data_IF_149961939646
#
_entry.id   IF_149961939646
#
_cell.length_a   1.000
_cell.length_b   1.000
_cell.length_c   1.000
_cell.angle_alpha   90.00
_cell.angle_beta   90.00
_cell.angle_gamma   90.00
#
_symmetry.space_group_name_H-M   'P 1'
#
loop_
_entity.id
_entity.type
_entity.pdbx_description
1 polymer ?
#
# COMPACT_ATOMS: atom_id res chain seq x y z
N UNK A 1 -44.65 13.70 80.44
CA UNK A 1 -44.21 12.32 80.37
C UNK A 1 -45.19 11.36 79.48
N UNK A 2 -44.76 10.81 78.81
CA UNK A 2 -43.21 10.21 78.24
C UNK A 2 -42.73 10.19 76.00
N UNK A 3 -41.96 10.68 75.52
CA UNK A 3 -41.35 9.65 74.95
C UNK A 3 -42.02 9.45 73.29
N UNK A 4 -41.52 8.95 72.24
CA UNK A 4 -39.91 9.19 71.33
C UNK A 4 -40.34 9.22 69.89
N UNK A 5 -39.67 9.86 69.39
CA UNK A 5 -39.80 9.62 67.76
C UNK A 5 -38.05 8.66 67.61
N UNK A 6 -38.67 7.39 67.19
CA UNK A 6 -37.70 7.04 66.20
C UNK A 6 -36.61 7.27 64.91
N UNK A 7 -35.76 7.35 65.58
CA UNK A 7 -34.35 7.66 64.85
C UNK A 7 -33.96 6.75 63.97
N UNK A 8 -33.07 6.87 62.59
CA UNK A 8 -31.93 6.67 61.83
C UNK A 8 -32.30 5.69 60.68
N UNK A 9 -31.53 6.35 60.01
CA UNK A 9 -30.38 5.83 58.44
C UNK A 9 -30.77 5.03 57.17
N UNK A 10 -30.87 5.13 56.32
CA UNK A 10 -30.19 4.81 55.16
C UNK A 10 -29.12 3.65 55.24
N UNK A 11 -29.17 2.99 53.89
CA UNK A 11 -27.98 2.54 53.12
C UNK A 11 -27.99 1.80 51.96
N UNK A 12 -27.44 2.16 51.61
CA UNK A 12 -27.29 2.12 49.69
C UNK A 12 -27.41 1.34 48.92
N UNK A 13 -28.23 1.53 47.73
CA UNK A 13 -27.57 0.36 45.99
C UNK A 13 -26.99 0.30 45.40
N UNK A 14 -25.76 0.17 45.08
CA UNK A 14 -25.41 -0.56 43.51
C UNK A 14 -24.67 0.63 42.82
N UNK A 15 -23.12 0.27 43.61
CA UNK A 15 -22.16 0.75 42.84
C UNK A 15 -22.00 -0.51 41.27
N UNK A 16 -22.43 -0.05 40.53
CA UNK A 16 -22.26 -1.05 39.43
C UNK A 16 -21.08 -0.11 38.62
N UNK A 17 -19.82 -0.15 38.76
CA UNK A 17 -18.52 -0.01 38.21
C UNK A 17 -18.59 -0.43 36.15
N UNK A 18 -19.30 0.62 35.55
CA UNK A 18 -19.09 0.19 34.24
C UNK A 18 -17.91 0.32 33.61
N UNK A 19 -16.71 0.19 33.93
CA UNK A 19 -15.71 -0.66 33.36
C UNK A 19 -15.94 -0.41 31.05
N UNK A 20 -15.85 1.32 31.40
CA UNK A 20 -15.41 1.12 29.60
C UNK A 20 -14.55 0.93 29.48
N UNK A 21 -14.78 -0.44 28.28
CA UNK A 21 -13.53 -0.45 27.28
C UNK A 21 -13.18 0.46 26.74
N UNK A 22 -12.28 1.16 26.89
CA UNK A 22 -11.16 1.86 25.48
C UNK A 22 -10.77 0.95 24.57
N UNK A 23 -11.22 0.46 23.86
CA UNK A 23 -10.90 0.04 22.64
C UNK A 23 -9.91 1.00 22.01
N UNK A 24 -8.56 0.85 22.60
CA UNK A 24 -7.59 1.51 21.60
C UNK A 24 -7.38 0.65 20.30
N UNK A 25 -7.90 1.87 19.34
CA UNK A 25 -7.67 1.39 17.91
C UNK A 25 -5.72 0.96 17.86
N UNK A 26 -5.68 -0.38 18.06
CA UNK A 26 -4.40 -0.68 17.64
C UNK A 26 -3.91 -0.10 16.11
N UNK A 27 -3.15 0.35 15.91
CA UNK A 27 -2.53 0.59 14.77
C UNK A 27 -1.81 -0.40 14.03
N UNK A 28 -2.92 -0.60 12.98
CA UNK A 28 -2.59 -2.26 12.84
C UNK A 28 -1.52 -2.24 11.81
N UNK A 29 -0.01 -2.83 12.39
CA UNK A 29 0.84 -3.64 11.90
C UNK A 29 0.50 -4.81 11.05
N UNK A 30 1.39 -5.17 10.18
CA UNK A 30 1.11 -6.64 9.64
C UNK A 30 0.82 -6.77 8.16
N UNK A 31 0.76 -7.84 7.92
CA UNK A 31 0.17 -7.91 6.31
C UNK A 31 -0.97 -7.58 6.40
N UNK A 32 -1.20 -6.86 5.18
CA UNK A 32 -2.52 -6.02 4.24
C UNK A 32 -3.13 -7.44 3.39
N UNK A 33 -3.93 -7.93 4.03
CA UNK A 33 -5.04 -8.63 3.11
C UNK A 33 -6.32 -7.74 2.52
N UNK A 34 -6.32 -7.72 0.78
CA UNK A 34 -6.58 -8.05 -0.22
C UNK A 34 -7.49 -8.94 -0.35
N UNK A 35 -8.89 -7.90 -0.16
CA UNK A 35 -10.03 -8.45 -0.46
C UNK A 35 -10.99 -8.14 -1.83
N UNK A 36 -12.20 -9.02 -2.43
CA UNK A 36 -13.47 -8.07 -2.87
C UNK A 36 -14.19 -7.61 -1.68
N UNK A 37 -14.70 -6.14 -2.09
CA UNK A 37 -15.60 -6.14 -1.45
C UNK A 37 -16.57 -5.23 -2.15
N UNK A 38 -17.23 -6.02 -2.95
CA UNK A 38 -18.09 -5.08 -4.30
C UNK A 38 -19.09 -4.26 -3.59
N UNK A 39 -19.05 -3.35 -3.92
CA UNK A 39 -20.50 -2.11 -3.61
C UNK A 39 -20.17 -1.49 -2.00
N UNK A 40 -19.17 -1.70 -1.34
CA UNK A 40 -18.47 -0.82 -0.19
C UNK A 40 -18.02 0.20 -0.52
N UNK A 41 -17.86 1.60 0.29
CA UNK A 41 -17.46 2.81 0.16
C UNK A 41 -16.03 2.46 -0.93
N UNK A 42 -15.59 1.98 0.17
CA UNK A 42 -13.97 1.66 -0.34
C UNK A 42 -13.70 0.82 -1.77
N UNK A 43 -15.04 0.04 -2.05
CA UNK A 43 -14.80 -0.30 -3.28
C UNK A 43 -15.43 0.42 -4.29
N UNK A 44 -16.14 1.21 -4.12
CA UNK A 44 -16.56 2.30 -5.09
C UNK A 44 -15.35 3.34 -5.09
N UNK A 45 -14.83 3.79 -3.97
CA UNK A 45 -13.45 4.95 -4.38
C UNK A 45 -12.16 4.14 -4.89
N UNK A 46 -12.02 2.70 -4.92
CA UNK A 46 -10.74 2.42 -5.79
C UNK A 46 -11.23 1.67 -6.84
N UNK A 47 -12.55 1.64 -7.26
CA UNK A 47 -12.82 1.66 -8.85
C UNK A 47 -12.87 3.11 -9.74
N UNK A 48 -13.09 4.35 -8.83
CA UNK A 48 -12.58 5.40 -9.25
C UNK A 48 -11.54 5.84 -9.41
N UNK A 49 -10.54 5.47 -8.43
CA UNK A 49 -9.39 5.70 -8.27
C UNK A 49 -8.65 5.16 -9.53
N UNK A 50 -9.25 3.62 -9.57
CA UNK A 50 -8.54 2.53 -10.78
C UNK A 50 -8.69 2.69 -12.33
N UNK A 51 -10.11 3.80 -12.22
CA UNK A 51 -10.67 3.54 -13.86
C UNK A 51 -9.83 3.38 -14.85
N UNK A 52 -8.97 4.09 -15.16
CA UNK A 52 -8.18 3.88 -16.11
C UNK A 52 -7.55 2.48 -16.18
N UNK A 53 -7.32 2.12 -15.44
CA UNK A 53 -6.42 0.41 -15.50
C UNK A 53 -7.54 -0.24 -16.04
N UNK A 54 -8.95 -0.15 -15.20
CA UNK A 54 -10.45 -0.68 -15.22
C UNK A 54 -10.89 -0.45 -17.21
N UNK A 55 -10.67 0.74 -17.47
CA UNK A 55 -11.08 0.74 -18.94
C UNK A 55 -10.14 0.29 -19.76
N UNK A 56 -8.82 0.21 -19.99
CA UNK A 56 -7.70 -0.56 -20.23
C UNK A 56 -8.09 -2.60 -20.59
N UNK A 57 -8.11 -2.87 -19.47
CA UNK A 57 -8.92 -4.21 -19.22
C UNK A 57 -10.00 -4.37 -19.97
N UNK A 58 -10.86 -3.88 -19.60
CA UNK A 58 -12.24 -3.65 -20.56
C UNK A 58 -11.70 -3.64 -22.26
N UNK A 59 -11.33 -2.63 -22.39
CA UNK A 59 -11.26 -2.61 -23.76
C UNK A 59 -10.30 -3.42 -24.79
N UNK A 60 -10.05 -4.62 -23.94
CA UNK A 60 -9.31 -6.09 -24.11
C UNK A 60 -9.97 -7.52 -24.23
N UNK A 61 -11.70 -6.89 -23.48
CA UNK A 61 -12.61 -8.16 -23.35
C UNK A 61 -12.48 -8.49 -22.06
N UNK A 62 -11.90 -7.99 -21.06
CA UNK A 62 -11.71 -8.38 -20.09
C UNK A 62 -12.66 -8.05 -18.76
N UNK A 63 -13.07 -8.78 -17.52
CA UNK A 63 -13.28 -8.64 -16.77
C UNK A 63 -13.26 -8.52 -15.30
N UNK A 64 -12.17 -7.56 -14.76
CA UNK A 64 -11.15 -7.34 -14.28
C UNK A 64 -11.56 -7.58 -12.60
N UNK A 65 -10.82 -7.92 -11.67
CA UNK A 65 -11.18 -8.04 -10.17
C UNK A 65 -10.51 -7.01 -9.65
N UNK A 66 -11.46 -6.64 -8.92
CA UNK A 66 -10.60 -5.60 -8.07
C UNK A 66 -10.75 -5.89 -6.37
N UNK A 67 -9.37 -5.59 -6.01
CA UNK A 67 -8.99 -6.31 -4.47
C UNK A 67 -8.97 -5.14 -3.99
N UNK A 68 -9.18 -4.60 -2.72
CA UNK A 68 -9.09 -4.01 -1.25
C UNK A 68 -8.32 -4.53 -0.28
N UNK A 69 -7.48 -3.48 0.08
CA UNK A 69 -7.22 -3.56 1.99
C UNK A 69 -6.83 -2.13 2.41
N UNK A 70 -7.01 -2.25 3.40
CA UNK A 70 -6.88 -0.76 4.12
C UNK A 70 -6.15 -0.61 5.35
N UNK A 71 -5.48 0.27 5.77
CA UNK A 71 -4.70 0.45 6.73
C UNK A 71 -4.33 1.87 7.49
N UNK A 72 -3.92 1.81 8.37
CA UNK A 72 -4.13 3.65 9.36
C UNK A 72 -2.67 3.13 9.37
N UNK A 73 -1.82 3.98 8.04
CA UNK A 73 -0.71 4.13 7.97
C UNK A 73 0.15 5.85 8.73
N UNK A 74 -1.44 6.52 9.04
CA UNK A 74 -1.16 7.52 10.19
C UNK A 74 -1.11 7.45 11.46
N UNK A 75 -0.40 7.68 12.29
CA UNK A 75 -1.33 7.89 13.90
C UNK A 75 -2.17 8.89 14.00
N UNK A 76 -2.34 10.00 12.76
CA UNK A 76 -3.22 11.04 12.57
C UNK A 76 -4.93 10.24 12.82
N UNK A 77 -5.49 10.70 13.20
CA UNK A 77 -7.38 10.21 13.47
C UNK A 77 -7.60 10.67 11.94
N UNK A 78 -8.36 9.54 11.54
CA UNK A 78 -9.09 10.25 9.38
C UNK A 78 -8.11 9.63 8.76
N UNK A 79 -6.80 9.84 8.79
CA UNK A 79 -6.04 9.22 7.64
C UNK A 79 -5.84 7.63 7.44
N UNK A 80 -6.56 7.23 6.50
CA UNK A 80 -6.41 6.00 5.59
C UNK A 80 -6.21 5.51 4.71
N UNK A 81 -4.72 4.50 4.38
CA UNK A 81 -4.58 4.12 3.30
C UNK A 81 -5.48 3.15 2.93
N UNK A 82 -5.59 3.33 1.31
CA UNK A 82 -6.41 2.17 0.55
C UNK A 82 -5.29 1.58 -0.49
N UNK A 83 -5.28 0.36 -0.26
CA UNK A 83 -4.65 -0.53 -1.00
C UNK A 83 -5.78 -1.47 -2.07
N UNK A 84 -5.15 -0.56 -3.38
CA UNK A 84 -6.02 -1.05 -4.58
C UNK A 84 -4.94 -2.30 -5.28
N UNK A 85 -5.70 -3.87 -5.62
CA UNK A 85 -5.15 -4.26 -6.55
C UNK A 85 -6.37 -4.71 -7.90
N UNK A 86 -5.73 -4.33 -8.73
CA UNK A 86 -6.86 -4.66 -10.10
C UNK A 86 -6.19 -5.90 -10.90
N UNK A 87 -6.86 -6.91 -10.70
CA UNK A 87 -6.73 -8.44 -11.28
C UNK A 87 -7.09 -8.21 -12.53
N UNK A 88 -6.10 -8.66 -13.66
CA UNK A 88 -6.54 -8.51 -15.15
C UNK A 88 -5.13 -9.05 -15.93
N UNK A 89 -5.32 -10.13 -17.02
CA UNK A 89 -4.35 -10.95 -17.97
C UNK A 89 -3.68 -10.10 -18.57
N UNK A 90 -4.56 -8.50 -18.87
CA UNK A 90 -3.22 -7.81 -19.55
C UNK A 90 -2.70 -7.28 -18.62
N UNK A 91 -2.88 -6.58 -17.68
CA UNK A 91 -2.43 -5.26 -16.52
C UNK A 91 -1.34 -6.13 -15.61
N UNK A 92 -1.35 -7.28 -15.40
CA UNK A 92 -0.43 -8.34 -14.67
C UNK A 92 0.75 -8.89 -15.42
N UNK A 93 1.88 -8.95 -14.87
CA UNK A 93 3.32 -9.17 -15.81
C UNK A 93 3.73 -10.65 -14.92
N UNK A 94 4.93 -11.12 -15.24
CA UNK A 94 5.61 -12.21 -14.93
C UNK A 94 5.68 -12.26 -13.38
N UNK A 95 5.80 -10.90 -13.02
CA UNK A 95 5.50 -10.59 -11.20
C UNK A 95 4.84 -10.66 -10.83
N UNK A 96 3.25 -11.05 -11.46
CA UNK A 96 1.62 -10.85 -10.98
C UNK A 96 1.59 -9.37 -10.90
N UNK A 97 0.19 -9.40 -10.38
CA UNK A 97 -0.68 -8.26 -10.32
C UNK A 97 0.29 -6.96 -9.52
N UNK A 98 -0.23 -5.88 -9.92
CA UNK A 98 0.43 -4.56 -9.31
C UNK A 98 -0.31 -4.24 -8.18
N UNK A 99 -0.01 -3.57 -7.13
CA UNK A 99 -0.62 -3.21 -5.76
C UNK A 99 -0.66 -1.61 -5.59
N UNK A 100 -1.34 -0.48 -6.30
CA UNK A 100 -1.34 0.74 -5.88
C UNK A 100 -1.88 1.23 -4.50
N UNK A 101 -1.32 2.03 -3.77
CA UNK A 101 -1.79 3.27 -2.71
C UNK A 101 -2.46 4.88 -2.40
N UNK A 102 -3.30 4.53 -1.99
CA UNK A 102 -3.76 5.68 -2.09
C UNK A 102 -4.16 5.97 -0.57
N UNK A 103 -3.73 7.25 -0.25
CA UNK A 103 -4.30 8.04 1.11
C UNK A 103 -4.95 9.12 1.05
N UNK A 104 -6.12 8.49 2.04
CA UNK A 104 -7.06 9.61 1.98
C UNK A 104 -6.80 10.86 3.37
N UNK A 105 -6.85 12.25 2.60
CA UNK A 105 -6.90 13.08 3.36
C UNK A 105 -8.04 14.06 3.22
N UNK A 106 -9.06 14.09 4.50
CA UNK A 106 -10.43 14.97 4.01
C UNK A 106 -11.00 14.29 3.18
N UNK A 107 -11.39 14.68 2.36
CA UNK A 107 -12.35 14.16 1.18
C UNK A 107 -11.46 13.67 0.17
N UNK A 108 -10.31 13.75 -0.19
CA UNK A 108 -9.53 13.64 -1.26
C UNK A 108 -8.48 12.51 -0.64
N UNK A 109 -8.56 12.16 -1.95
CA UNK A 109 -7.34 10.63 -2.01
C UNK A 109 -6.10 11.05 -3.23
N UNK A 110 -5.08 10.96 -2.76
CA UNK A 110 -3.99 10.78 -3.35
C UNK A 110 -3.05 9.58 -3.61
N UNK A 111 -2.48 9.22 -4.79
CA UNK A 111 -1.52 7.87 -5.22
C UNK A 111 -0.56 8.40 -4.40
N UNK A 112 -0.08 7.71 -3.28
CA UNK A 112 1.36 7.80 -2.77
C UNK A 112 2.28 6.65 -3.06
N UNK A 113 1.97 4.94 -3.37
CA UNK A 113 2.65 4.38 -3.78
C UNK A 113 2.04 3.78 -5.22
N UNK A 114 2.85 3.84 -6.41
CA UNK A 114 2.27 3.81 -7.89
C UNK A 114 2.87 2.06 -7.63
N UNK A 115 1.75 0.95 -7.88
CA UNK A 115 1.99 -0.04 -8.89
C UNK A 115 3.46 -0.60 -7.68
N UNK A 116 3.44 -1.48 -7.18
CA UNK A 116 4.08 -2.61 -6.21
C UNK A 116 3.80 -4.04 -6.60
N UNK A 117 4.68 -4.92 -6.77
CA UNK A 117 4.15 -6.40 -7.24
C UNK A 117 4.52 -7.20 -6.02
N UNK A 118 3.48 -8.13 -5.23
CA UNK A 118 3.84 -8.86 -4.19
C UNK A 118 3.00 -8.06 -3.55
N UNK A 119 3.33 -9.42 -1.51
CA UNK A 119 2.26 -9.31 -0.42
C UNK A 119 3.10 -7.90 0.17
N UNK A 120 1.96 -6.67 0.61
CA UNK A 120 2.49 -5.47 1.85
C UNK A 120 2.26 -6.13 3.18
N UNK A 121 3.08 -5.71 3.93
CA UNK A 121 2.98 -5.63 4.91
C UNK A 121 3.29 -4.11 5.65
N UNK A 122 2.42 -3.55 6.74
CA UNK A 122 2.34 -2.12 7.01
C UNK A 122 4.00 -2.84 9.09
N UNK A 123 4.81 -1.63 8.68
CA UNK A 123 6.03 -2.12 9.16
C UNK A 123 5.60 -1.24 10.97
N UNK A 124 6.30 -1.67 11.95
CA UNK A 124 6.02 -1.05 13.47
C UNK A 124 6.61 0.52 13.46
N UNK A 125 7.77 0.26 12.74
CA UNK A 125 8.50 1.74 11.95
C UNK A 125 8.13 2.71 11.58
N UNK A 126 8.50 3.99 11.34
CA UNK A 126 7.71 4.96 10.81
C UNK A 126 8.41 5.87 10.52
N UNK A 127 8.22 6.73 9.37
CA UNK A 127 9.05 8.17 9.23
C UNK A 127 8.21 9.18 8.69
N UNK A 128 8.67 10.25 8.98
CA UNK A 128 7.49 11.61 8.58
C UNK A 128 5.68 11.24 9.54
N UNK A 129 5.77 10.57 10.25
CA UNK A 129 4.67 10.41 11.04
C UNK A 129 3.83 9.46 10.18
N UNK A 130 4.77 8.44 9.44
CA UNK A 130 3.90 7.12 8.37
C UNK A 130 4.57 5.91 8.71
N UNK A 131 3.71 4.89 8.76
CA UNK A 131 4.29 3.93 8.62
C UNK A 131 5.00 3.16 7.94
N UNK A 132 6.33 2.88 7.49
CA UNK A 132 6.93 1.86 6.68
C UNK A 132 6.11 1.19 6.25
N UNK A 133 6.37 0.53 5.45
CA UNK A 133 5.83 -0.80 4.44
C UNK A 133 6.99 -1.77 3.89
N UNK A 134 6.80 -2.80 3.80
CA UNK A 134 7.87 -3.55 3.69
C UNK A 134 7.05 -4.48 2.13
N UNK A 135 7.48 -4.48 0.91
CA UNK A 135 6.98 -5.13 -0.18
C UNK A 135 7.71 -6.57 -0.48
N UNK A 136 6.99 -7.40 -0.11
CA UNK A 136 7.37 -9.00 0.07
C UNK A 136 8.11 -9.09 0.99
N UNK A 137 9.69 -9.77 0.91
CA UNK A 137 10.45 -10.16 2.27
C UNK A 137 11.18 -8.92 2.48
N UNK A 138 12.06 -8.19 1.51
CA UNK A 138 13.09 -7.70 1.49
C UNK A 138 13.03 -6.10 1.10
N UNK A 139 12.02 -5.41 0.38
CA UNK A 139 11.61 -4.10 0.12
C UNK A 139 11.28 -3.27 0.85
N UNK A 140 11.80 -2.40 1.53
CA UNK A 140 11.24 -1.13 2.73
C UNK A 140 11.43 -0.08 1.92
N UNK A 141 10.10 0.13 2.26
CA UNK A 141 9.31 1.16 1.39
C UNK A 141 9.24 2.49 2.34
N UNK A 142 10.11 3.72 2.36
CA UNK A 142 9.62 4.46 3.32
C UNK A 142 9.14 5.94 3.21
N UNK A 143 8.46 6.28 3.47
CA UNK A 143 7.61 8.04 3.93
C UNK A 143 8.49 8.85 3.02
N UNK A 144 8.61 9.81 2.59
CA UNK A 144 9.45 10.94 1.98
C UNK A 144 8.07 12.29 2.18
N UNK A 145 7.00 12.47 3.03
CA UNK A 145 6.53 13.75 3.00
C UNK A 145 5.36 13.37 1.76
N UNK A 146 5.40 12.68 0.57
CA UNK A 146 4.25 12.82 -0.35
C UNK A 146 4.40 11.48 -0.68
N UNK A 147 5.10 10.67 -0.76
CA UNK A 147 5.22 9.67 -1.46
C UNK A 147 5.86 8.77 -0.44
N UNK A 148 5.54 7.15 -0.61
CA UNK A 148 6.44 6.15 -0.41
C UNK A 148 7.74 5.62 -1.56
N UNK A 149 9.38 5.86 -1.25
CA UNK A 149 10.23 5.92 -2.29
C UNK A 149 10.76 4.13 -1.61
N UNK A 150 11.31 3.69 -2.19
CA UNK A 150 12.44 2.13 -2.19
C UNK A 150 13.51 2.65 -1.20
N UNK A 151 13.49 2.41 -0.64
CA UNK A 151 15.10 2.36 0.10
C UNK A 151 16.22 0.62 0.09
N UNK A 152 16.28 0.51 -1.27
CA UNK A 152 17.03 -1.01 -1.30
C UNK A 152 17.69 0.37 -2.37
N UNK A 153 19.43 0.05 -1.79
CA UNK A 153 20.31 0.60 -2.40
C UNK A 153 20.44 0.52 -4.19
N UNK A 154 20.40 1.61 -4.93
CA UNK A 154 19.99 1.01 -6.57
C UNK A 154 21.44 0.44 -6.63
N UNK A 155 21.51 -1.14 -7.30
CA UNK A 155 22.24 -1.96 -7.23
C UNK A 155 22.71 -1.31 -8.74
N UNK A 156 24.01 -0.23 -8.50
CA UNK A 156 24.41 0.37 -9.72
C UNK A 156 25.06 1.08 -9.52
N UNK A 157 26.80 1.52 -9.24
CA UNK A 157 27.33 2.34 -9.89
C UNK A 157 26.50 2.44 -10.94
N UNK A 158 26.05 3.37 -11.58
CA UNK A 158 25.98 3.30 -13.16
C UNK A 158 26.66 3.04 -14.04
N UNK A 159 27.90 4.08 -13.66
CA UNK A 159 28.76 3.68 -14.32
C UNK A 159 29.72 2.41 -14.40
N UNK A 160 29.21 1.27 -13.89
CA UNK A 160 30.42 -0.36 -13.83
C UNK A 160 29.29 -0.61 -14.87
N UNK A 161 27.79 -0.55 -15.20
CA UNK A 161 26.94 -1.04 -15.75
C UNK A 161 26.75 -0.38 -17.13
N UNK A 162 27.25 0.90 -17.38
CA UNK A 162 27.39 1.56 -18.61
C UNK A 162 28.83 1.17 -19.32
N UNK A 163 29.55 0.89 -18.16
CA UNK A 163 31.18 0.99 -19.35
C UNK A 163 30.96 -0.87 -20.07
N UNK A 164 29.76 -1.61 -19.22
CA UNK A 164 29.85 -2.90 -19.80
C UNK A 164 28.98 -2.75 -20.86
N UNK A 165 28.23 -2.04 -20.53
CA UNK A 165 26.58 -1.74 -22.07
C UNK A 165 27.98 -1.25 -23.55
N UNK A 166 28.38 -0.17 -23.19
CA UNK A 166 29.16 0.38 -23.91
C UNK A 166 30.00 -0.78 -24.99
N UNK A 167 31.08 -1.14 -23.94
CA UNK A 167 31.80 -2.32 -24.70
C UNK A 167 30.86 -3.05 -25.52
N UNK A 168 29.94 -3.61 -24.76
CA UNK A 168 29.07 -4.90 -25.76
C UNK A 168 29.01 -3.85 -27.19
N UNK A 169 27.86 -2.97 -26.77
CA UNK A 169 28.23 -2.20 -28.43
C UNK A 169 29.03 -2.05 -29.40
N UNK A 170 30.17 -1.67 -28.69
CA UNK A 170 31.30 -1.48 -29.56
C UNK A 170 31.89 -2.65 -30.46
N UNK A 171 31.42 -3.49 -29.37
CA UNK A 171 32.27 -5.06 -30.02
C UNK A 171 31.38 -5.68 -31.15
N UNK A 172 30.06 -5.64 -31.25
CA UNK A 172 28.60 -5.41 -31.76
C UNK A 172 28.99 -5.06 -33.05
N UNK A 173 29.17 -3.17 -32.62
CA UNK A 173 29.52 -2.65 -34.56
C UNK A 173 30.68 -3.35 -34.88
N UNK A 174 31.27 -3.52 -34.68
CA UNK A 174 33.10 -3.84 -34.86
C UNK A 174 33.00 -5.50 -36.01
N UNK A 175 31.79 -6.38 -35.17
CA UNK A 175 31.43 -7.81 -35.39
C UNK A 175 30.57 -7.19 -37.02
N UNK A 176 29.91 -6.41 -36.99
CA UNK A 176 28.90 -6.41 -37.57
C UNK A 176 29.70 -5.33 -39.15
N UNK A 177 30.47 -4.44 -38.60
CA UNK A 177 30.90 -3.75 -39.85
C UNK A 177 32.05 -4.79 -40.80
N UNK A 178 32.96 -5.94 -40.25
CA UNK A 178 33.43 -6.75 -40.72
C UNK A 178 32.91 -7.77 -41.54
N UNK A 179 31.31 -8.31 -41.09
CA UNK A 179 30.44 -9.36 -41.81
C UNK A 179 30.54 -8.52 -42.83
N UNK A 180 29.86 -7.36 -42.60
CA UNK A 180 29.84 -6.23 -44.08
C UNK A 180 30.41 -6.01 -45.16
N UNK A 181 31.81 -6.03 -44.73
CA UNK A 181 32.75 -6.37 -45.32
C UNK A 181 33.09 -7.25 -46.57
N UNK A 182 32.87 -8.46 -46.13
CA UNK A 182 33.40 -9.82 -46.50
C UNK A 182 32.47 -10.17 -47.74
N UNK A 183 31.18 -9.70 -47.69
CA UNK A 183 29.96 -10.13 -49.18
C UNK A 183 30.21 -9.15 -50.09
N UNK A 184 31.15 -8.44 -50.28
CA UNK A 184 31.57 -7.31 -51.15
C UNK A 184 32.88 -7.95 -52.27
N UNK A 185 33.39 -9.08 -52.46
CA UNK A 185 34.45 -9.52 -52.94
C UNK A 185 33.76 -10.60 -54.36
#
# INVERSE_FOLDING_TARGET
MPRSFFLIRFLAPWAVAAFMAMSVAQAQTGPVILTQQPGTALDISARQLMAGDLARAKARGETPIVLIGSAPLSSRKGDVALFVQVQSASLCGSAGCSTSVYLKHGEHWSKVLDSVSGPVTVMPKSHGGMRDLRIDSHDVWRWQGTAYQDTAPSIGSDEALRRSVEAHQAAVRKDSAQTSGDAGQ
#
